data_IF_485020629832
#
_entry.id   IF_485020629832
#
_cell.length_a   1.000
_cell.length_b   1.000
_cell.length_c   1.000
_cell.angle_alpha   90.00
_cell.angle_beta   90.00
_cell.angle_gamma   90.00
#
_symmetry.space_group_name_H-M   'P 1'
#
loop_
_entity.id
_entity.type
_entity.pdbx_description
1 polymer ?
#
# COMPACT_ATOMS: atom_id res chain seq x y z
N UNK A 1 44.20 -22.11 47.89
CA UNK A 1 44.23 -20.87 47.02
C UNK A 1 43.07 -21.22 45.80
N UNK A 2 42.00 -22.31 46.10
CA UNK A 2 41.50 -22.61 44.63
C UNK A 2 40.37 -21.53 45.05
N UNK A 3 39.65 -21.31 46.38
CA UNK A 3 38.48 -20.17 46.08
C UNK A 3 38.52 -19.15 45.94
N UNK A 4 39.72 -18.43 46.14
CA UNK A 4 39.53 -17.26 44.48
C UNK A 4 39.29 -17.55 43.07
N UNK A 5 39.86 -18.27 42.89
CA UNK A 5 39.49 -19.18 41.27
C UNK A 5 38.53 -19.47 40.78
N UNK A 6 37.35 -19.79 41.66
CA UNK A 6 36.08 -20.24 41.62
C UNK A 6 35.32 -19.00 41.79
N UNK A 7 35.54 -18.05 42.88
CA UNK A 7 34.97 -16.45 43.19
C UNK A 7 34.82 -15.94 41.82
N UNK A 8 35.96 -15.60 41.47
CA UNK A 8 36.49 -14.84 39.87
C UNK A 8 36.12 -15.58 38.75
N UNK A 9 35.92 -16.68 38.32
CA UNK A 9 34.75 -17.69 37.26
C UNK A 9 33.51 -17.25 37.50
N UNK A 10 32.79 -17.18 38.56
CA UNK A 10 31.38 -16.75 39.04
C UNK A 10 30.83 -15.52 38.72
N UNK A 11 31.38 -14.29 39.25
CA UNK A 11 31.36 -12.77 38.41
C UNK A 11 31.46 -12.69 37.22
N UNK A 12 32.69 -13.28 36.80
CA UNK A 12 32.45 -13.37 35.14
C UNK A 12 31.96 -13.78 34.20
N UNK A 13 31.12 -15.04 34.59
CA UNK A 13 29.84 -15.37 34.45
C UNK A 13 28.75 -14.62 34.34
N UNK A 14 28.35 -14.32 35.77
CA UNK A 14 27.16 -13.11 35.51
C UNK A 14 27.54 -12.62 34.81
N UNK A 15 28.60 -11.43 34.70
CA UNK A 15 28.56 -10.15 34.34
C UNK A 15 28.70 -10.71 32.73
N UNK A 16 29.27 -11.96 32.15
CA UNK A 16 28.55 -12.24 30.57
C UNK A 16 26.93 -12.68 30.58
N UNK A 17 26.33 -12.95 31.39
CA UNK A 17 24.80 -13.11 31.28
C UNK A 17 24.01 -12.11 31.18
N UNK A 18 24.52 -11.06 32.18
CA UNK A 18 23.93 -9.82 31.93
C UNK A 18 23.99 -8.81 30.54
N UNK A 19 25.58 -9.09 30.31
CA UNK A 19 25.57 -8.40 29.36
C UNK A 19 24.76 -8.97 27.46
N UNK A 20 25.34 -10.60 27.77
CA UNK A 20 23.89 -10.96 26.63
C UNK A 20 22.64 -10.43 26.63
N UNK A 21 22.09 -10.63 27.98
CA UNK A 21 20.80 -10.29 28.38
C UNK A 21 20.27 -9.00 27.54
N UNK A 22 21.80 -8.27 27.84
CA UNK A 22 21.09 -6.45 27.40
C UNK A 22 21.37 -6.18 25.84
N UNK A 23 22.58 -6.90 25.24
CA UNK A 23 22.75 -7.37 23.67
C UNK A 23 21.08 -7.63 22.85
N UNK A 24 20.73 -8.69 23.50
CA UNK A 24 19.03 -9.25 23.36
C UNK A 24 18.28 -8.51 23.26
N UNK A 25 18.37 -7.27 24.49
CA UNK A 25 16.91 -6.14 24.65
C UNK A 25 17.59 -4.98 23.51
N UNK A 26 19.01 -4.63 23.34
CA UNK A 26 19.24 -3.98 22.03
C UNK A 26 18.81 -4.13 21.02
N UNK A 27 19.07 -5.58 21.12
CA UNK A 27 18.67 -6.29 18.75
C UNK A 27 17.40 -6.14 19.20
N UNK A 28 16.63 -6.67 19.96
CA UNK A 28 15.35 -6.50 19.99
C UNK A 28 14.76 -5.00 19.24
N UNK A 29 15.42 -4.26 20.24
CA UNK A 29 14.43 -3.29 20.46
C UNK A 29 14.90 -2.59 19.08
N UNK A 30 16.24 -2.43 18.58
CA UNK A 30 16.47 -2.05 17.09
C UNK A 30 15.74 -2.56 15.96
N UNK A 31 15.36 -4.41 16.29
CA UNK A 31 14.45 -4.72 15.43
C UNK A 31 13.17 -4.08 15.22
N UNK A 32 12.54 -3.79 16.30
CA UNK A 32 11.04 -3.09 16.47
C UNK A 32 11.51 -1.98 15.55
N UNK A 33 12.22 -0.94 15.65
CA UNK A 33 12.87 0.09 15.30
C UNK A 33 12.65 0.18 14.06
N UNK A 34 13.60 -0.88 12.96
CA UNK A 34 13.48 -1.14 11.80
C UNK A 34 12.44 -1.74 11.33
N UNK A 35 11.25 -2.63 11.96
CA UNK A 35 9.96 -2.74 11.13
C UNK A 35 9.39 -1.66 11.11
N UNK A 36 9.50 -0.87 12.59
CA UNK A 36 8.25 0.26 12.35
C UNK A 36 8.27 1.32 11.40
N UNK A 37 9.76 1.73 10.99
CA UNK A 37 10.13 2.12 9.88
C UNK A 37 9.52 2.03 8.38
N UNK A 38 10.06 0.63 8.72
CA UNK A 38 9.59 -0.10 7.34
C UNK A 38 7.94 -0.34 6.95
N UNK A 39 7.10 -0.34 7.91
CA UNK A 39 5.73 -0.49 7.64
C UNK A 39 5.77 1.29 7.48
N UNK A 40 5.81 2.17 8.18
CA UNK A 40 5.78 3.63 8.15
C UNK A 40 6.14 3.80 6.31
N UNK A 41 7.23 3.50 5.65
CA UNK A 41 7.60 3.80 4.24
C UNK A 41 6.67 3.14 3.12
N UNK A 42 6.32 2.36 4.20
CA UNK A 42 5.10 1.71 2.78
C UNK A 42 4.03 2.67 2.78
N UNK A 43 3.22 2.68 3.86
CA UNK A 43 1.89 3.19 4.24
C UNK A 43 2.57 4.35 3.70
N UNK A 44 3.21 5.46 3.75
CA UNK A 44 3.43 6.56 2.95
C UNK A 44 3.51 6.19 1.96
N UNK A 45 4.10 5.61 1.01
CA UNK A 45 4.11 4.95 -0.16
C UNK A 45 2.66 5.02 -0.77
N UNK A 46 1.68 4.28 -0.15
CA UNK A 46 0.60 3.67 -0.82
C UNK A 46 -0.47 5.10 -0.81
N UNK A 47 -0.12 6.18 0.72
CA UNK A 47 -0.94 7.42 0.66
C UNK A 47 -0.74 8.16 -0.20
N UNK A 48 0.93 8.34 -1.08
CA UNK A 48 0.56 9.14 -1.66
C UNK A 48 0.65 9.31 -3.28
N UNK A 49 0.20 7.33 -3.70
CA UNK A 49 -0.24 7.34 -5.01
C UNK A 49 -1.69 7.32 -5.19
N UNK A 50 -2.45 7.33 -3.81
CA UNK A 50 -3.92 7.47 -3.76
C UNK A 50 -3.92 8.67 -4.22
N UNK A 51 -3.64 9.79 -3.48
CA UNK A 51 -3.78 11.08 -3.72
C UNK A 51 -2.90 11.59 -4.82
N UNK A 52 -2.07 11.00 -5.49
CA UNK A 52 -1.87 11.46 -7.07
C UNK A 52 -2.96 11.16 -7.55
N UNK A 53 -3.48 9.64 -7.73
CA UNK A 53 -4.63 9.25 -8.55
C UNK A 53 -6.11 10.62 -8.71
N UNK A 54 -6.20 10.81 -7.26
CA UNK A 54 -7.50 11.03 -6.56
C UNK A 54 -7.11 12.72 -7.73
N UNK A 55 -5.82 13.39 -7.34
CA UNK A 55 -5.92 14.98 -7.67
C UNK A 55 -5.18 14.46 -9.39
N UNK A 56 -5.41 13.44 -10.19
CA UNK A 56 -5.40 13.19 -11.92
C UNK A 56 -6.64 13.50 -12.04
N UNK A 57 -7.67 12.62 -11.64
CA UNK A 57 -8.54 12.02 -11.82
C UNK A 57 -9.50 13.91 -12.02
N UNK A 58 -9.36 14.95 -10.48
CA UNK A 58 -10.01 15.62 -10.17
C UNK A 58 -9.67 16.55 -11.67
N UNK A 59 -7.92 16.72 -12.01
CA UNK A 59 -7.40 17.63 -13.23
C UNK A 59 -8.27 17.29 -14.15
N UNK A 60 -8.46 15.96 -14.39
CA UNK A 60 -8.87 15.63 -16.02
C UNK A 60 -10.75 15.52 -16.01
N UNK A 61 -11.02 15.74 -15.09
CA UNK A 61 -12.11 15.60 -15.02
C UNK A 61 -13.37 16.94 -14.51
N UNK A 62 -12.41 17.73 -13.74
CA UNK A 62 -13.11 18.91 -13.17
C UNK A 62 -14.15 18.79 -12.02
N UNK A 63 -14.11 17.41 -11.72
CA UNK A 63 -15.18 17.03 -10.37
C UNK A 63 -15.10 17.87 -9.10
N UNK A 64 -15.64 18.61 -8.19
CA UNK A 64 -15.54 19.03 -7.38
C UNK A 64 -15.15 18.04 -5.86
N UNK A 65 -16.37 16.99 -6.18
CA UNK A 65 -16.76 16.00 -5.10
C UNK A 65 -16.53 14.92 -5.87
N UNK A 66 -16.36 13.75 -5.19
CA UNK A 66 -16.60 12.41 -5.98
C UNK A 66 -16.01 11.49 -4.84
N UNK A 67 -16.52 10.34 -5.05
CA UNK A 67 -16.55 8.69 -4.20
C UNK A 67 -16.16 8.20 -5.35
N UNK A 68 -15.18 7.70 -5.62
CA UNK A 68 -14.28 6.59 -6.51
C UNK A 68 -13.76 4.91 -5.89
N UNK A 69 -14.23 4.00 -6.33
CA UNK A 69 -13.57 2.68 -5.66
C UNK A 69 -12.92 1.69 -7.11
N UNK A 70 -11.94 1.13 -6.66
CA UNK A 70 -11.22 0.10 -7.33
C UNK A 70 -11.98 -1.27 -7.45
N UNK A 71 -12.12 -1.40 -8.91
CA UNK A 71 -13.28 -2.21 -9.31
C UNK A 71 -12.27 -3.65 -9.98
N UNK A 72 -11.38 -3.94 -10.41
CA UNK A 72 -10.68 -4.79 -10.84
C UNK A 72 -9.96 -3.93 -12.01
N UNK A 73 -8.60 -4.77 -12.86
CA UNK A 73 -7.77 -4.67 -13.91
C UNK A 73 -7.81 -5.06 -14.82
N UNK A 74 -7.92 -5.13 -16.03
CA UNK A 74 -8.01 -5.32 -17.36
C UNK A 74 -6.96 -6.36 -17.85
N UNK A 75 -7.71 -7.48 -17.93
CA UNK A 75 -6.21 -8.70 -18.32
C UNK A 75 -6.43 -8.66 -20.33
N UNK A 76 -7.09 -8.06 -20.49
CA UNK A 76 -7.11 -8.68 -22.01
C UNK A 76 -6.96 -6.71 -22.99
N UNK A 77 -5.78 -6.03 -22.92
CA UNK A 77 -5.34 -4.99 -23.36
C UNK A 77 -4.37 -5.23 -24.60
N UNK A 78 -4.75 -5.68 -25.60
CA UNK A 78 -3.96 -6.04 -26.88
C UNK A 78 -2.79 -5.21 -26.98
N UNK A 79 -3.00 -3.74 -26.50
CA UNK A 79 -1.78 -2.50 -26.95
C UNK A 79 -0.82 -1.78 -25.66
N UNK A 80 -0.30 -2.60 -25.07
CA UNK A 80 0.41 -2.37 -23.75
C UNK A 80 0.58 -2.05 -22.54
N UNK A 81 -0.44 -2.55 -21.74
CA UNK A 81 -0.74 -3.09 -20.50
C UNK A 81 -2.12 -3.32 -20.32
N UNK A 82 -1.78 -3.60 -19.05
CA UNK A 82 -3.56 -3.84 -18.00
C UNK A 82 -3.33 -2.97 -17.02
N UNK A 83 -4.88 -2.24 -17.61
CA UNK A 83 -5.19 -1.12 -17.02
C UNK A 83 -5.92 -1.51 -15.54
N UNK A 84 -6.00 -0.69 -14.56
CA UNK A 84 -7.16 -0.23 -13.45
C UNK A 84 -8.32 0.30 -13.77
N UNK A 85 -9.15 -0.39 -13.31
CA UNK A 85 -10.64 0.58 -13.71
C UNK A 85 -11.24 0.56 -12.01
N UNK A 86 -11.71 2.06 -12.00
CA UNK A 86 -12.24 2.77 -11.34
C UNK A 86 -13.60 3.27 -11.24
N UNK A 87 -14.87 2.49 -10.50
CA UNK A 87 -16.08 2.97 -10.18
C UNK A 87 -15.99 4.47 -9.88
N UNK A 88 -16.72 5.24 -10.53
CA UNK A 88 -16.57 6.93 -9.45
C UNK A 88 -18.10 7.22 -9.55
N UNK A 89 -18.47 7.85 -8.58
CA UNK A 89 -19.66 8.57 -8.03
C UNK A 89 -19.62 10.05 -8.02
N UNK A 90 -20.40 11.27 -8.98
CA UNK A 90 -20.41 12.13 -8.50
C UNK A 90 -21.62 12.92 -7.17
N UNK A 91 -22.02 11.66 -6.92
CA UNK A 91 -23.47 12.04 -6.08
C UNK A 91 -24.72 12.24 -6.94
N UNK A 92 -24.30 12.24 -8.31
CA UNK A 92 -25.51 12.36 -9.28
C UNK A 92 -25.58 11.81 -10.55
N UNK A 93 -24.20 11.78 -10.66
CA UNK A 93 -23.91 10.59 -11.60
C UNK A 93 -22.55 9.25 -11.28
N UNK A 94 -22.53 8.44 -12.61
CA UNK A 94 -22.07 7.31 -11.94
C UNK A 94 -20.88 6.91 -12.92
N UNK A 95 -19.68 6.90 -13.65
CA UNK A 95 -18.38 6.71 -14.34
C UNK A 95 -17.65 6.02 -14.37
N UNK A 96 -16.92 5.44 -15.59
CA UNK A 96 -15.65 4.22 -15.17
C UNK A 96 -14.82 4.85 -15.20
N UNK A 97 -13.51 4.64 -14.44
CA UNK A 97 -12.61 5.56 -14.89
C UNK A 97 -11.71 4.31 -15.25
N UNK A 98 -10.85 4.52 -16.48
CA UNK A 98 -9.28 3.79 -17.05
C UNK A 98 -8.31 4.44 -16.45
N UNK A 99 -7.50 3.50 -16.09
CA UNK A 99 -6.59 4.30 -15.24
C UNK A 99 -5.27 3.31 -15.79
N UNK A 100 -3.93 4.01 -16.33
CA UNK A 100 -2.52 2.82 -16.83
C UNK A 100 -2.55 2.09 -15.38
N UNK A 101 -1.47 1.26 -15.57
CA UNK A 101 -0.95 0.28 -14.93
C UNK A 101 -0.24 1.09 -14.07
N UNK A 102 0.17 2.14 -13.65
CA UNK A 102 1.17 2.70 -13.16
C UNK A 102 0.09 3.22 -11.70
N UNK A 103 -1.48 3.43 -11.90
CA UNK A 103 -2.32 4.07 -11.12
C UNK A 103 -2.63 4.90 -10.97
N UNK A 104 -1.96 6.11 -11.92
CA UNK A 104 -1.83 7.91 -11.82
C UNK A 104 -2.38 7.71 -12.82
N UNK A 105 -2.31 7.58 -13.96
CA UNK A 105 -2.64 8.44 -15.21
C UNK A 105 -3.66 7.74 -15.39
N UNK A 106 -5.17 8.76 -15.78
CA UNK A 106 -6.40 8.57 -16.02
C UNK A 106 -6.25 8.59 -17.88
N UNK A 107 -6.82 7.51 -18.57
CA UNK A 107 -6.66 7.19 -20.26
C UNK A 107 -7.74 7.58 -21.10
N UNK A 108 -8.90 7.09 -19.87
CA UNK A 108 -10.58 7.90 -20.39
C UNK A 108 -11.41 7.53 -18.72
N UNK A 109 -12.07 8.76 -19.11
CA UNK A 109 -13.69 8.38 -17.88
C UNK A 109 -14.37 7.93 -18.98
N UNK A 110 -15.75 7.52 -19.06
CA UNK A 110 -16.78 7.20 -19.27
C UNK A 110 -17.87 7.04 -18.52
N UNK A 111 -19.12 7.95 -19.02
CA UNK A 111 -20.28 8.12 -18.11
C UNK A 111 -20.83 6.95 -18.28
N UNK A 112 -21.63 6.42 -17.12
CA UNK A 112 -22.71 5.34 -16.88
C UNK A 112 -24.02 5.56 -16.21
N UNK A 113 -25.05 5.24 -17.24
CA UNK A 113 -26.26 4.96 -17.12
C UNK A 113 -26.66 5.51 -15.79
N UNK A 114 -26.64 4.14 -15.48
CA UNK A 114 -26.52 4.14 -14.04
C UNK A 114 -25.52 2.78 -13.25
N UNK A 115 -25.29 2.39 -12.08
CA UNK A 115 -24.73 1.87 -11.56
C UNK A 115 -24.35 0.13 -12.02
N UNK A 116 -25.63 -0.25 -12.55
CA UNK A 116 -25.92 -1.74 -13.18
C UNK A 116 -25.43 -1.71 -14.51
N UNK A 117 -25.38 -0.53 -15.19
CA UNK A 117 -24.57 -0.54 -16.46
C UNK A 117 -23.20 -0.90 -16.53
N UNK A 118 -22.82 -0.76 -14.79
CA UNK A 118 -21.34 -1.36 -14.94
C UNK A 118 -21.25 -3.23 -15.21
N UNK A 119 -22.14 -3.89 -14.75
CA UNK A 119 -22.04 -5.24 -15.13
C UNK A 119 -21.95 -5.66 -16.51
N UNK A 120 -22.82 -4.45 -17.50
CA UNK A 120 -22.46 -4.96 -18.54
C UNK A 120 -21.13 -4.47 -19.52
N UNK A 121 -20.28 -3.52 -18.76
CA UNK A 121 -19.09 -2.67 -19.06
C UNK A 121 -18.13 -3.58 -18.48
N UNK A 122 -18.29 -4.19 -17.28
CA UNK A 122 -17.43 -5.04 -16.79
C UNK A 122 -17.07 -6.29 -17.63
N UNK A 123 -18.09 -6.78 -18.04
CA UNK A 123 -17.66 -8.06 -18.80
C UNK A 123 -17.80 -7.48 -20.00
N UNK A 124 -17.16 -6.41 -21.03
CA UNK A 124 -16.97 -5.80 -22.37
C UNK A 124 -15.77 -5.95 -21.80
N UNK A 125 -14.91 -4.80 -20.90
CA UNK A 125 -13.74 -5.01 -20.21
C UNK A 125 -12.55 -5.85 -20.07
N UNK A 126 -13.28 -7.42 -19.70
CA UNK A 126 -12.86 -8.29 -19.37
C UNK A 126 -12.07 -7.60 -17.86
N UNK A 127 -12.41 -7.33 -17.00
CA UNK A 127 -12.42 -6.59 -15.66
C UNK A 127 -11.99 -7.90 -14.69
N UNK A 128 -10.77 -8.61 -14.32
CA UNK A 128 -10.22 -9.16 -13.50
C UNK A 128 -10.32 -8.99 -12.07
#
# INVERSE_FOLDING_TARGET
MEEGSIRSRTIKEIRQKRLKRKFYTYTFVFFIIVLTIFFSLNYIGDLTQQQTLETNIQTETDWPVFLYEYIGSGSNYSWGGNPNFYLANTGQDYYLIQVEQDNRTVEQVTPLEDRRTFEVVYENYEIE
#
